data_IF_717672943968
#
_entry.id   IF_717672943968
#
_cell.length_a   1.000
_cell.length_b   1.000
_cell.length_c   1.000
_cell.angle_alpha   90.00
_cell.angle_beta   90.00
_cell.angle_gamma   90.00
#
_symmetry.space_group_name_H-M   'P 1'
#
loop_
_entity.id
_entity.type
_entity.pdbx_description
1 polymer ?
#
# COMPACT_ATOMS: atom_id res chain seq x y z
N UNK A 1 7.62 19.66 3.57
CA UNK A 1 6.35 19.31 4.58
C UNK A 1 6.15 17.59 4.30
N UNK A 2 6.17 16.95 5.48
CA UNK A 2 6.21 15.44 5.77
C UNK A 2 5.06 14.98 4.83
N UNK A 3 5.15 13.92 4.20
CA UNK A 3 4.10 13.49 3.49
C UNK A 3 4.13 12.14 3.98
N UNK A 4 3.01 12.51 4.83
CA UNK A 4 2.71 11.15 5.88
C UNK A 4 1.12 11.06 5.01
N UNK A 5 1.13 9.51 5.40
CA UNK A 5 -0.02 9.11 4.60
C UNK A 5 -1.34 8.96 5.94
N UNK A 6 -2.56 9.00 5.61
CA UNK A 6 -3.51 9.19 6.38
C UNK A 6 -3.99 7.52 6.23
N UNK A 7 -4.60 7.07 7.68
CA UNK A 7 -4.83 5.77 7.68
C UNK A 7 -5.82 5.95 8.10
N UNK A 8 -6.91 5.58 6.84
CA UNK A 8 -8.54 5.24 7.09
C UNK A 8 -8.76 4.29 8.04
N UNK A 9 -8.35 3.15 7.99
CA UNK A 9 -8.56 2.20 9.12
C UNK A 9 -8.48 2.50 10.58
N UNK A 10 -8.03 3.42 10.93
CA UNK A 10 -8.12 3.92 12.25
C UNK A 10 -9.10 5.55 12.72
N UNK A 11 -9.58 5.38 11.97
CA UNK A 11 -10.71 6.53 11.43
C UNK A 11 -11.98 6.73 12.53
N UNK A 12 -12.83 5.38 11.96
CA UNK A 12 -13.71 4.95 12.74
C UNK A 12 -13.56 3.00 12.31
N UNK A 13 -14.66 2.78 13.31
CA UNK A 13 -15.00 1.18 13.27
C UNK A 13 -15.50 0.93 11.92
N UNK A 14 -16.53 1.65 11.51
CA UNK A 14 -16.71 1.47 10.29
C UNK A 14 -16.22 1.26 8.83
N UNK A 15 -14.98 2.06 8.81
CA UNK A 15 -14.06 2.44 8.15
C UNK A 15 -12.85 0.84 8.39
N UNK A 16 -13.26 0.02 9.33
CA UNK A 16 -12.36 -0.79 9.44
C UNK A 16 -12.82 -1.74 8.45
N UNK A 17 -14.10 -2.09 8.20
CA UNK A 17 -15.07 -2.93 7.27
C UNK A 17 -15.13 -2.39 6.47
N UNK A 18 -14.62 -1.06 5.73
CA UNK A 18 -14.54 -1.21 3.94
C UNK A 18 -13.06 -1.58 3.47
N UNK A 19 -13.56 -2.47 2.25
CA UNK A 19 -12.15 -2.95 1.60
C UNK A 19 -11.53 -1.93 0.50
N UNK A 20 -12.59 -0.81 0.19
CA UNK A 20 -12.38 0.38 -0.71
C UNK A 20 -12.08 1.50 -0.63
N UNK A 21 -11.12 2.24 -1.13
CA UNK A 21 -10.91 3.86 -1.33
C UNK A 21 -10.65 4.39 -2.24
N UNK A 22 -10.34 6.12 -2.33
CA UNK A 22 -9.62 6.35 -3.01
C UNK A 22 -8.90 7.21 -2.59
N UNK A 23 -7.50 7.36 -3.54
CA UNK A 23 -6.20 7.87 -2.79
C UNK A 23 -5.71 8.77 -4.02
N UNK A 24 -4.86 9.72 -3.74
CA UNK A 24 -4.04 10.44 -5.08
C UNK A 24 -2.57 9.59 -4.67
N UNK A 25 -1.61 9.56 -5.82
CA UNK A 25 -0.24 9.25 -5.39
C UNK A 25 0.17 10.15 -5.14
N UNK A 26 1.10 10.53 -4.41
CA UNK A 26 1.91 11.25 -3.41
C UNK A 26 3.43 11.38 -3.99
N UNK A 27 3.93 9.79 -4.00
CA UNK A 27 5.62 9.82 -4.46
C UNK A 27 5.56 8.18 -5.46
N UNK A 28 6.40 7.99 -5.96
CA UNK A 28 6.86 6.66 -6.54
C UNK A 28 8.23 6.61 -6.93
N UNK A 29 9.15 5.23 -6.27
CA UNK A 29 10.38 5.18 -6.52
C UNK A 29 10.09 3.42 -7.15
N UNK A 30 10.31 3.27 -8.04
CA UNK A 30 11.17 2.20 -8.96
C UNK A 30 9.59 1.28 -8.84
N UNK A 31 9.15 0.72 -7.66
CA UNK A 31 7.91 -0.59 -7.50
C UNK A 31 6.97 0.26 -6.49
N UNK A 32 7.42 0.33 -5.78
CA UNK A 32 6.90 1.35 -4.56
C UNK A 32 5.91 2.76 -4.39
N UNK A 33 4.68 2.49 -4.31
CA UNK A 33 3.94 3.75 -4.41
C UNK A 33 3.35 4.46 -3.02
N UNK A 34 3.54 5.86 -2.96
CA UNK A 34 3.35 6.15 -1.68
C UNK A 34 1.95 6.93 -2.02
N UNK A 35 1.07 7.07 -1.02
CA UNK A 35 -0.43 7.52 -1.01
C UNK A 35 -0.89 8.49 -0.15
N UNK A 36 -1.56 9.62 -0.70
CA UNK A 36 -2.50 10.75 0.55
C UNK A 36 -2.93 9.75 1.58
N UNK A 37 -3.07 8.54 1.28
CA UNK A 37 -4.20 7.85 2.33
C UNK A 37 -4.65 6.53 1.83
N UNK A 38 -4.57 5.36 2.65
CA UNK A 38 -4.60 4.24 2.70
C UNK A 38 -5.62 3.53 4.07
N UNK A 39 -5.75 2.45 3.19
CA UNK A 39 -6.66 1.63 3.88
C UNK A 39 -5.96 -0.06 4.02
N UNK A 40 -5.07 -0.23 3.31
CA UNK A 40 -3.93 -0.93 3.41
C UNK A 40 -2.98 -0.74 5.03
N UNK A 41 -3.04 -2.19 5.48
CA UNK A 41 -2.99 -2.15 6.94
C UNK A 41 -0.78 -2.20 6.64
N UNK A 42 0.15 -1.98 6.97
CA UNK A 42 1.44 -1.96 6.65
C UNK A 42 1.54 -3.08 7.84
N UNK A 43 3.02 -4.04 7.36
CA UNK A 43 3.58 -4.95 8.21
C UNK A 43 4.06 -4.33 9.12
N UNK A 44 4.25 -4.69 10.62
CA UNK A 44 4.01 -4.86 11.65
C UNK A 44 3.57 -6.00 13.03
N UNK A 45 4.33 -5.34 14.27
CA UNK A 45 3.92 -6.10 15.37
C UNK A 45 3.71 -7.68 15.49
N UNK A 46 4.73 -8.45 14.17
CA UNK A 46 4.56 -9.92 14.05
C UNK A 46 3.12 -10.06 13.07
N UNK A 47 2.26 -9.33 13.10
CA UNK A 47 1.07 -9.06 11.66
C UNK A 47 2.05 -9.14 10.46
N UNK A 48 0.92 -9.93 9.24
CA UNK A 48 1.35 -9.94 7.60
C UNK A 48 0.55 -8.71 7.16
N UNK A 49 0.95 -8.13 6.02
CA UNK A 49 0.35 -6.98 5.44
C UNK A 49 -0.81 -7.22 4.69
N UNK A 50 -1.94 -6.33 4.50
CA UNK A 50 -2.49 -6.12 3.73
C UNK A 50 -1.93 -6.31 2.07
N UNK A 51 -3.10 -7.04 1.53
CA UNK A 51 -3.16 -7.32 0.10
C UNK A 51 -4.32 -6.84 -0.74
N UNK A 52 -4.27 -6.51 -2.08
CA UNK A 52 -5.00 -6.07 -2.92
C UNK A 52 -4.81 -5.21 -4.33
N UNK A 53 -5.64 -4.39 -4.50
CA UNK A 53 -4.99 -3.96 -5.61
C UNK A 53 -5.44 -2.44 -5.64
N UNK A 54 -4.20 -1.51 -6.62
CA UNK A 54 -4.62 -0.50 -7.03
C UNK A 54 -5.33 -0.04 -8.53
N UNK A 55 -6.44 0.46 -8.40
CA UNK A 55 -6.78 0.57 -10.12
C UNK A 55 -6.97 2.18 -10.21
N UNK A 56 -6.29 2.50 -11.29
CA UNK A 56 -6.63 3.88 -11.90
C UNK A 56 -6.33 3.66 -13.25
N UNK A 57 -6.60 5.04 -14.15
CA UNK A 57 -6.72 5.04 -15.76
C UNK A 57 -5.89 3.86 -16.70
N UNK A 58 -4.66 3.66 -16.00
CA UNK A 58 -4.00 2.70 -16.82
C UNK A 58 -4.20 0.85 -16.71
N UNK A 59 -4.92 0.85 -15.58
CA UNK A 59 -5.49 -0.80 -14.94
C UNK A 59 -5.23 -0.36 -14.03
N UNK A 60 -5.24 -2.21 -13.20
CA UNK A 60 -5.09 -2.53 -12.14
C UNK A 60 -3.29 -3.35 -11.88
N UNK A 61 -3.19 -2.63 -10.90
CA UNK A 61 -1.83 -3.48 -10.27
C UNK A 61 -2.36 -3.79 -8.82
N UNK A 62 -1.60 -5.16 -8.52
CA UNK A 62 -1.61 -5.92 -7.33
C UNK A 62 -0.81 -5.18 -6.43
N UNK A 63 -0.94 -5.03 -5.48
CA UNK A 63 -0.18 -4.92 -3.84
C UNK A 63 0.61 -6.24 -3.59
N UNK A 64 1.97 -6.63 -3.72
CA UNK A 64 2.36 -7.59 -2.71
C UNK A 64 3.03 -6.92 -1.33
N UNK A 65 3.07 -6.00 -0.93
CA UNK A 65 3.96 -5.46 0.61
C UNK A 65 3.10 -4.18 0.58
N UNK A 66 3.11 -4.00 1.89
CA UNK A 66 2.93 -2.93 2.40
C UNK A 66 3.99 -2.62 3.45
N UNK A 67 4.56 -1.44 3.69
CA UNK A 67 5.36 -1.04 4.48
C UNK A 67 5.89 0.12 4.90
N UNK A 68 6.13 0.30 6.09
CA UNK A 68 6.62 2.42 6.54
C UNK A 68 5.21 2.64 7.30
N UNK A 69 5.55 3.66 8.46
CA UNK A 69 5.19 3.88 9.53
C UNK A 69 4.57 5.62 9.52
N UNK A 70 4.81 6.45 8.81
CA UNK A 70 4.68 7.85 8.73
C UNK A 70 4.32 8.08 7.16
N UNK A 71 5.06 7.59 5.88
CA UNK A 71 4.72 7.23 4.74
C UNK A 71 4.12 5.68 4.66
N UNK A 72 3.22 5.25 3.93
CA UNK A 72 2.94 4.09 3.69
C UNK A 72 3.37 3.93 2.57
N UNK A 73 4.25 2.70 2.24
CA UNK A 73 4.85 2.18 0.74
C UNK A 73 4.62 0.99 0.58
N UNK A 74 3.58 1.19 -0.66
CA UNK A 74 2.61 -0.10 -1.37
C UNK A 74 3.58 -0.78 -2.23
N UNK A 75 4.13 -1.68 -2.17
CA UNK A 75 5.21 -2.45 -3.32
C UNK A 75 4.12 -3.09 -4.22
N UNK A 76 4.80 -2.82 -5.67
CA UNK A 76 3.45 -3.08 -6.93
C UNK A 76 4.77 -4.93 -6.96
N UNK A 77 4.21 -6.04 -7.62
CA UNK A 77 4.86 -6.81 -8.19
C UNK A 77 5.43 -6.37 -9.40
N UNK A 78 7.13 -6.64 -8.68
CA UNK A 78 8.11 -6.29 -10.00
C UNK A 78 8.23 -7.71 -10.84
N UNK A 79 8.95 -7.73 -11.87
CA UNK A 79 9.13 -9.01 -12.89
C UNK A 79 9.60 -10.02 -11.66
N UNK A 80 9.05 -11.19 -11.65
CA UNK A 80 8.98 -12.02 -10.97
C UNK A 80 10.89 -12.15 -11.12
N UNK A 81 11.59 -12.28 -9.94
CA UNK A 81 12.85 -12.55 -10.18
C UNK A 81 12.77 -14.23 -10.09
N UNK A 82 13.67 -14.97 -11.11
CA UNK A 82 13.49 -16.12 -10.68
C UNK A 82 14.55 -16.45 -9.74
N UNK A 83 13.50 -17.58 -9.35
CA UNK A 83 14.62 -17.77 -7.78
C UNK A 83 15.97 -17.91 -8.01
N UNK A 84 16.54 -17.34 -6.69
CA UNK A 84 17.85 -16.83 -7.25
C UNK A 84 18.84 -18.26 -6.75
N UNK A 85 19.28 -19.11 -7.52
CA UNK A 85 20.47 -19.79 -7.54
C UNK A 85 21.42 -19.81 -6.22
N UNK A 86 21.25 -20.48 -5.08
CA UNK A 86 22.28 -20.37 -3.95
C UNK A 86 23.30 -21.58 -4.81
#
# INVERSE_FOLDING_TARGET
>A
MSLSTRRLYLESFEETYSTTFSANVTDVDGLEVVLDQTRFYPTGGGQPCDLGHLTGPTGSLAVSDVRGRDAVHHRLPGRPQPPGRR
#
